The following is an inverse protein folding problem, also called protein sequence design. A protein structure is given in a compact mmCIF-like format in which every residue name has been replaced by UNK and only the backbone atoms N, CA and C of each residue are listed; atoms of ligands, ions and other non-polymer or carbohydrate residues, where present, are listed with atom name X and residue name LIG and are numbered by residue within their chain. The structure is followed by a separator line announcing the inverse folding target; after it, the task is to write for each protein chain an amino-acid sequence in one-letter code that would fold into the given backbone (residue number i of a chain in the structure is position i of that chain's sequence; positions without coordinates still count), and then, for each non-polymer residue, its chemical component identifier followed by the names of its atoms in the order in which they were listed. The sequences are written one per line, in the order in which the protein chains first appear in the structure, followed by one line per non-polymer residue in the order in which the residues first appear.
data_IF_418734051881
#
_entry.id   IF_418734051881
#
_cell.length_a   1.000
_cell.length_b   1.000
_cell.length_c   1.000
_cell.angle_alpha   90.00
_cell.angle_beta   90.00
_cell.angle_gamma   90.00
#
_symmetry.space_group_name_H-M   'P 1'
#
loop_
_entity.id
_entity.type
_entity.pdbx_description
1 polymer ?
#
# COMPACT_ATOMS: atom_id res chain seq x y z
N UNK A 1 -14.25 -6.26 -7.31
CA UNK A 1 -14.46 -7.23 -8.25
C UNK A 1 -16.00 -7.57 -8.35
N UNK A 2 -17.03 -8.13 -7.61
CA UNK A 2 -18.12 -8.46 -7.64
C UNK A 2 -18.95 -7.50 -9.12
N UNK A 3 -19.09 -5.98 -8.59
CA UNK A 3 -19.27 -5.04 -9.30
C UNK A 3 -19.09 -5.11 -11.01
N UNK A 4 -18.08 -5.56 -11.19
CA UNK A 4 -16.92 -5.50 -12.54
C UNK A 4 -17.89 -7.25 -13.38
N UNK A 5 -17.89 -8.07 -12.57
CA UNK A 5 -18.20 -9.34 -12.83
C UNK A 5 -19.84 -9.48 -13.32
N UNK A 6 -20.47 -7.89 -12.82
CA UNK A 6 -21.94 -8.25 -12.92
C UNK A 6 -22.20 -7.34 -14.17
N UNK A 7 -21.53 -6.09 -14.25
CA UNK A 7 -21.64 -5.50 -15.82
C UNK A 7 -21.02 -6.10 -16.87
N UNK A 8 -19.77 -7.18 -16.69
CA UNK A 8 -19.36 -7.79 -18.23
C UNK A 8 -20.60 -8.96 -18.14
N UNK A 9 -20.98 -9.92 -17.29
CA UNK A 9 -22.21 -10.73 -17.28
C UNK A 9 -23.53 -10.10 -18.30
N UNK A 10 -23.76 -8.78 -17.63
CA UNK A 10 -25.31 -8.17 -18.24
C UNK A 10 -24.75 -7.42 -19.95
N UNK A 11 -23.43 -7.46 -19.74
CA UNK A 11 -23.25 -6.95 -21.23
C UNK A 11 -22.85 -7.88 -22.48
N UNK A 12 -22.37 -8.95 -21.92
CA UNK A 12 -21.69 -10.38 -22.75
C UNK A 12 -22.35 -11.78 -21.87
N UNK A 13 -23.67 -11.73 -22.18
CA UNK A 13 -24.09 -12.96 -21.18
C UNK A 13 -24.32 -13.98 -22.36
N UNK A 14 -23.21 -13.96 -23.24
CA UNK A 14 -22.94 -15.88 -23.85
C UNK A 14 -21.67 -16.21 -23.31
N UNK A 15 -20.82 -15.24 -21.74
CA UNK A 15 -19.94 -15.83 -21.31
C UNK A 15 -19.74 -15.33 -20.04
N UNK A 16 -20.99 -14.98 -19.36
CA UNK A 16 -21.35 -14.67 -18.18
C UNK A 16 -20.90 -15.66 -16.72
N UNK A 17 -20.99 -17.19 -17.26
CA UNK A 17 -20.59 -18.18 -16.43
C UNK A 17 -19.40 -18.02 -16.33
N UNK A 18 -18.55 -17.46 -17.40
CA UNK A 18 -16.82 -17.69 -17.56
C UNK A 18 -16.43 -16.36 -16.52
N UNK A 19 -16.47 -15.73 -16.48
CA UNK A 19 -16.91 -14.20 -15.57
C UNK A 19 -17.27 -14.48 -14.39
N UNK A 20 -18.37 -15.40 -13.54
CA UNK A 20 -18.50 -15.69 -12.44
C UNK A 20 -17.41 -16.72 -11.76
N UNK A 21 -17.30 -17.89 -12.65
CA UNK A 21 -16.56 -19.03 -12.32
C UNK A 21 -14.74 -17.85 -12.05
N UNK A 22 -14.60 -17.11 -12.73
CA UNK A 22 -13.11 -16.56 -12.61
C UNK A 22 -13.04 -15.72 -11.35
N UNK A 23 -14.47 -15.10 -11.03
CA UNK A 23 -14.63 -14.26 -9.76
C UNK A 23 -14.73 -14.99 -8.85
N UNK A 24 -15.42 -15.82 -8.77
CA UNK A 24 -14.84 -17.15 -7.56
C UNK A 24 -13.51 -17.24 -6.99
N UNK A 25 -12.91 -17.91 -7.91
CA UNK A 25 -11.43 -18.84 -7.82
C UNK A 25 -10.74 -16.88 -7.62
N UNK A 26 -10.95 -15.84 -7.99
CA UNK A 26 -10.60 -14.37 -7.56
C UNK A 26 -10.59 -14.28 -6.05
N UNK A 27 -11.62 -14.62 -5.97
CA UNK A 27 -12.53 -13.86 -4.50
C UNK A 27 -11.63 -14.95 -3.53
N UNK A 28 -11.16 -16.57 -3.61
CA UNK A 28 -10.53 -17.11 -2.75
C UNK A 28 -8.88 -16.59 -2.30
N UNK A 29 -8.75 -16.08 -3.76
CA UNK A 29 -7.31 -15.46 -3.43
C UNK A 29 -7.15 -13.91 -2.47
N UNK A 30 -7.99 -13.21 -3.50
CA UNK A 30 -8.54 -11.64 -1.83
C UNK A 30 -8.40 -12.72 -0.77
N UNK A 31 -9.24 -13.55 -0.21
CA UNK A 31 -9.43 -13.55 1.14
C UNK A 31 -8.70 -14.62 1.71
N UNK A 32 -7.53 -15.08 0.83
CA UNK A 32 -6.30 -15.45 1.51
C UNK A 32 -5.46 -14.37 1.85
N UNK A 33 -4.98 -13.03 1.17
CA UNK A 33 -4.73 -11.87 1.04
C UNK A 33 -5.04 -11.50 2.58
N UNK A 34 -6.82 -11.29 2.74
CA UNK A 34 -7.03 -10.36 3.47
C UNK A 34 -6.80 -11.30 5.14
N UNK A 35 -6.68 -13.20 5.09
CA UNK A 35 -6.55 -13.64 6.05
C UNK A 35 -4.64 -13.37 6.50
N UNK A 36 -4.28 -13.13 5.54
CA UNK A 36 -2.29 -12.85 5.42
C UNK A 36 -2.24 -11.89 6.28
N UNK A 37 -3.30 -10.40 5.90
CA UNK A 37 -2.94 -9.32 6.44
C UNK A 37 -3.72 -9.26 7.71
N UNK A 38 -4.83 -9.99 8.38
CA UNK A 38 -5.36 -10.04 9.79
C UNK A 38 -4.42 -10.75 10.74
N UNK A 39 -3.95 -11.94 10.09
CA UNK A 39 -2.58 -12.43 10.78
C UNK A 39 -1.24 -11.96 11.20
N UNK A 40 -1.25 -10.53 10.36
CA UNK A 40 0.40 -10.35 10.50
C UNK A 40 0.48 -9.31 11.59
N UNK A 41 -0.34 -9.21 12.58
CA UNK A 41 -0.72 -8.26 13.91
C UNK A 41 -0.42 -6.73 13.29
N UNK A 42 -0.65 -6.53 12.80
CA UNK A 42 -1.09 -4.60 12.69
C UNK A 42 -1.54 -3.44 12.96
N UNK A 43 -2.09 -4.04 13.69
CA UNK A 43 -3.07 -3.35 14.83
C UNK A 43 -2.46 -2.22 15.77
N UNK A 44 -3.04 -1.14 15.60
CA UNK A 44 -1.84 0.11 16.33
C UNK A 44 -0.79 0.37 15.83
N UNK A 45 -0.37 -0.15 14.28
CA UNK A 45 1.07 0.35 14.29
C UNK A 45 0.70 1.43 13.85
N UNK A 46 2.02 1.90 13.33
CA UNK A 46 2.09 3.37 12.35
C UNK A 46 3.12 3.49 11.42
N UNK A 47 2.71 3.50 10.02
CA UNK A 47 3.57 3.79 8.75
C UNK A 47 3.52 4.61 8.25
N UNK A 48 4.81 5.18 8.21
CA UNK A 48 5.44 6.48 7.41
C UNK A 48 5.51 6.14 6.32
N UNK A 49 4.92 6.97 5.14
CA UNK A 49 4.82 6.70 3.75
C UNK A 49 5.54 8.32 2.77
N UNK A 50 5.59 8.08 1.83
CA UNK A 50 5.69 9.11 0.65
C UNK A 50 4.61 9.83 0.41
N UNK A 51 3.84 8.74 -0.47
CA UNK A 51 2.56 9.60 -0.82
C UNK A 51 1.55 9.05 0.52
N UNK A 52 0.61 9.55 0.46
CA UNK A 52 -1.06 9.70 1.45
C UNK A 52 -2.49 8.65 0.86
N UNK A 53 -1.96 7.13 0.18
CA UNK A 53 -2.54 5.89 -0.33
C UNK A 53 -2.79 4.97 0.08
N UNK A 54 -2.71 4.95 1.20
CA UNK A 54 -3.07 3.85 2.53
C UNK A 54 -3.70 3.69 3.45
N UNK A 55 -4.92 5.20 3.22
CA UNK A 55 -6.00 5.25 4.34
C UNK A 55 -6.68 3.72 4.40
N UNK A 56 -7.21 3.33 3.01
CA UNK A 56 -8.64 1.80 3.75
C UNK A 56 -7.39 0.60 4.16
N UNK A 57 -5.97 0.77 3.55
CA UNK A 57 -5.32 -0.16 4.18
C UNK A 57 -5.16 -0.28 5.68
N UNK A 58 -5.05 0.59 6.33
CA UNK A 58 -4.63 1.34 7.39
C UNK A 58 -5.64 1.01 8.12
N UNK A 59 -7.17 1.41 8.06
CA UNK A 59 -8.55 1.03 8.14
C UNK A 59 -8.88 -0.33 8.60
N UNK A 60 -8.88 -0.96 7.65
CA UNK A 60 -9.23 -2.02 7.47
C UNK A 60 -8.34 -3.39 8.76
N UNK A 61 -7.04 -2.89 8.70
CA UNK A 61 -6.14 -3.47 9.68
C UNK A 61 -5.48 -2.85 11.02
N UNK A 62 -6.13 -1.66 11.27
CA UNK A 62 -5.71 -1.20 12.63
C UNK A 62 -4.63 -0.13 12.80
N UNK A 63 -4.35 0.10 11.36
CA UNK A 63 -2.90 0.72 11.59
C UNK A 63 -3.28 2.47 11.08
N UNK A 64 -1.94 3.27 11.31
CA UNK A 64 -2.10 4.41 10.92
C UNK A 64 -1.24 4.94 10.03
N UNK A 65 -1.41 5.84 8.99
CA UNK A 65 -0.45 6.17 7.95
C UNK A 65 -0.13 7.53 8.30
N UNK A 66 1.33 8.13 8.34
CA UNK A 66 1.90 9.35 8.22
C UNK A 66 2.64 9.91 7.29
N UNK A 67 2.12 10.69 6.45
CA UNK A 67 2.37 11.16 4.90
C UNK A 67 2.98 12.29 4.78
N UNK A 68 4.06 12.19 4.15
CA UNK A 68 4.84 13.45 3.40
C UNK A 68 3.85 14.26 2.16
N UNK A 69 3.28 13.70 1.50
CA UNK A 69 2.53 14.14 0.16
C UNK A 69 1.34 14.04 0.71
N UNK A 70 -0.11 14.94 0.48
CA UNK A 70 -1.46 14.64 0.60
C UNK A 70 -1.57 13.40 -0.57
N UNK A 71 -2.93 13.06 -0.48
CA UNK A 71 -3.36 12.02 -0.72
C UNK A 71 -3.31 12.05 -2.69
N UNK A 72 -3.21 13.41 -3.12
CA UNK A 72 -2.75 13.37 -4.83
C UNK A 72 -1.64 13.36 -5.16
N UNK A 73 -0.52 13.28 -4.43
CA UNK A 73 0.85 13.60 -5.00
C UNK A 73 1.05 14.74 -5.54
N UNK A 74 0.76 15.48 -5.89
CA UNK A 74 0.91 16.52 -6.98
C UNK A 74 1.34 17.62 -6.16
N UNK A 75 1.92 17.96 -5.13
CA UNK A 75 2.61 18.82 -4.81
C UNK A 75 4.22 18.35 -3.32
N UNK A 76 5.20 18.34 -4.38
CA UNK A 76 6.62 17.90 -2.62
C UNK A 76 5.90 18.80 -1.44
N UNK A 77 6.68 17.71 -0.69
CA UNK A 77 6.31 18.16 0.88
C UNK A 77 7.27 19.58 0.69
N UNK A 78 6.98 20.37 1.73
CA UNK A 78 8.40 21.59 2.04
C UNK A 78 8.90 21.28 3.11
N UNK A 79 10.12 22.05 2.92
CA UNK A 79 11.49 21.29 3.74
C UNK A 79 10.92 21.52 5.17
N UNK A 80 10.23 22.24 5.74
CA UNK A 80 9.33 22.18 6.79
C UNK A 80 8.62 21.48 7.59
N UNK A 81 7.83 20.26 6.62
CA UNK A 81 7.19 18.68 6.51
C UNK A 81 8.18 17.46 6.41
N UNK A 82 9.44 18.03 5.77
CA UNK A 82 10.30 16.67 6.16
C UNK A 82 11.04 16.46 7.30
N UNK A 83 11.20 18.10 8.06
CA UNK A 83 11.51 18.10 9.19
C UNK A 83 11.03 17.60 10.14
N UNK A 84 9.73 17.90 10.10
CA UNK A 84 8.83 17.46 11.03
C UNK A 84 8.65 16.09 10.88
N UNK A 85 8.71 15.28 9.81
CA UNK A 85 8.46 14.26 9.72
C UNK A 85 9.46 12.76 10.10
N UNK A 86 10.76 14.28 9.89
CA UNK A 86 12.18 13.47 10.68
C UNK A 86 11.98 13.45 11.81
N UNK A 87 11.54 14.77 12.76
CA UNK A 87 11.49 14.49 14.07
C UNK A 87 10.78 13.76 14.81
N UNK A 88 9.29 13.43 14.24
CA UNK A 88 8.45 12.40 14.35
C UNK A 88 8.80 11.24 14.41
N UNK A 89 9.77 10.82 13.19
CA UNK A 89 9.79 8.89 12.93
C UNK A 89 10.84 8.83 14.34
N UNK A 90 12.13 9.82 14.59
CA UNK A 90 13.01 10.09 15.36
C UNK A 90 12.48 9.26 16.87
N UNK A 91 10.75 10.81 17.17
CA UNK A 91 10.49 10.64 18.17
C UNK A 91 10.02 9.32 19.07
N UNK A 92 9.59 9.11 17.61
CA UNK A 92 8.61 7.16 17.89
C UNK A 92 9.33 5.99 17.60
N UNK A 93 10.22 6.18 17.36
CA UNK A 93 11.62 5.15 17.35
C UNK A 93 11.14 4.00 16.17
N UNK A 94 11.09 5.09 14.69
CA UNK A 94 10.36 4.19 13.54
C UNK A 94 11.67 3.60 12.99
N UNK A 95 11.57 2.84 12.32
CA UNK A 95 12.66 2.14 11.57
C UNK A 95 12.93 2.13 10.20
N UNK A 96 11.78 2.86 9.65
CA UNK A 96 11.66 2.82 8.09
C UNK A 96 10.77 3.74 7.61
N UNK A 97 10.67 4.73 6.36
CA UNK A 97 9.63 4.82 5.62
C UNK A 97 9.86 4.25 4.07
N UNK A 98 7.81 4.13 4.42
CA UNK A 98 7.85 3.43 2.61
C UNK A 98 7.32 4.60 1.56
N UNK A 99 7.96 4.04 0.15
CA UNK A 99 7.70 4.53 -0.94
C UNK A 99 7.01 3.93 -1.96
N UNK A 100 6.74 4.34 -2.98
CA UNK A 100 6.05 3.74 -3.97
C UNK A 100 6.98 3.65 -4.87
N UNK A 101 7.61 1.99 -5.47
CA UNK A 101 9.00 2.15 -6.45
C UNK A 101 8.12 2.84 -7.89
N UNK A 102 6.76 2.98 -8.23
CA UNK A 102 6.71 3.57 -9.62
C UNK A 102 6.79 5.12 -9.42
N UNK A 103 6.69 5.53 -8.48
CA UNK A 103 7.18 7.43 -8.22
C UNK A 103 8.55 7.47 -7.86
N UNK A 104 9.67 6.72 -7.74
CA UNK A 104 10.89 6.76 -7.20
C UNK A 104 11.31 6.86 -5.62
N UNK A 105 12.42 6.44 -5.36
CA UNK A 105 12.64 6.63 -3.81
C UNK A 105 12.91 7.91 -3.31
N UNK A 106 13.75 8.54 -3.84
CA UNK A 106 14.16 9.42 -3.84
C UNK A 106 14.35 10.36 -2.32
N UNK A 107 13.04 10.59 -2.10
CA UNK A 107 12.35 11.63 -1.07
C UNK A 107 12.64 10.54 0.17
N UNK A 108 11.89 9.30 0.09
CA UNK A 108 12.34 8.96 1.21
C UNK A 108 13.56 8.12 1.07
N UNK A 109 14.56 7.98 0.58
CA UNK A 109 15.96 8.11 0.73
C UNK A 109 16.21 8.90 1.43
N UNK A 110 15.91 10.78 1.19
CA UNK A 110 16.82 11.88 1.73
C UNK A 110 16.16 11.69 3.09
N UNK A 111 14.73 11.34 3.39
CA UNK A 111 14.16 11.13 5.00
C UNK A 111 15.01 10.18 5.69
N UNK A 112 15.23 8.68 5.36
CA UNK A 112 15.65 7.66 5.65
C UNK A 112 17.29 8.08 6.27
N UNK A 113 18.17 8.80 5.43
CA UNK A 113 18.99 9.21 5.27
C UNK A 113 19.64 10.04 6.80
N UNK A 114 18.48 11.00 6.84
CA UNK A 114 18.15 12.29 7.30
C UNK A 114 18.24 11.15 9.15
N UNK A 115 17.44 10.55 8.92
CA UNK A 115 16.90 9.53 10.27
C UNK A 115 17.69 8.61 10.76
N UNK A 116 18.07 7.89 10.04
CA UNK A 116 19.20 6.83 10.48
C UNK A 116 18.37 5.75 10.15
N UNK A 117 17.38 5.83 9.09
CA UNK A 117 16.51 4.56 8.97
C UNK A 117 16.32 3.84 7.77
N UNK A 118 15.56 2.67 7.31
CA UNK A 118 15.61 2.24 6.46
C UNK A 118 14.59 2.66 5.08
N UNK A 119 14.76 2.83 3.94
CA UNK A 119 13.68 2.95 2.90
C UNK A 119 13.22 1.54 2.41
N UNK A 120 11.93 1.47 2.90
CA UNK A 120 10.90 0.23 1.94
C UNK A 120 10.49 0.76 0.95
N UNK A 121 10.35 -0.57 -0.07
CA UNK A 121 9.31 -0.23 -1.20
C UNK A 121 7.64 -0.86 -0.45
N UNK A 122 6.73 0.07 -0.74
CA UNK A 122 5.44 -0.15 -0.83
C UNK A 122 4.50 0.09 -1.92
N UNK A 123 3.95 -0.80 -2.58
CA UNK A 123 3.15 0.15 -3.99
C UNK A 123 1.28 0.48 -3.48
N UNK A 124 1.09 1.76 -4.43
CA UNK A 124 -0.53 1.72 -4.35
C UNK A 124 -1.12 1.52 -5.36
N UNK A 125 -0.80 0.94 -6.39
CA UNK A 125 -1.44 0.44 -7.68
C UNK A 125 -1.26 1.57 -8.55
N UNK A 126 -1.17 3.09 -7.96
CA UNK A 126 -2.02 3.79 -9.24
C UNK A 126 -0.85 3.63 -10.73
N UNK A 127 -0.10 2.72 -10.78
CA UNK A 127 0.67 2.35 -12.31
C UNK A 127 0.89 1.25 -12.93
N UNK A 128 1.44 1.13 -13.80
CA UNK A 128 1.80 -0.54 -14.52
C UNK A 128 2.71 -1.28 -13.14
N UNK A 129 1.99 -2.07 -12.73
CA UNK A 129 2.66 -3.20 -11.14
C UNK A 129 4.03 -3.56 -11.87
N UNK A 130 4.42 -3.56 -12.94
CA UNK A 130 5.32 -4.06 -13.68
C UNK A 130 5.05 -5.51 -14.48
N UNK A 131 4.07 -5.76 -14.49
CA UNK A 131 3.46 -7.05 -14.89
C UNK A 131 2.94 -7.89 -14.34
N UNK A 132 3.37 -7.46 -12.40
CA UNK A 132 2.76 -8.69 -11.88
C UNK A 132 1.01 -8.09 -11.58
N UNK A 133 0.52 -9.50 -11.43
CA UNK A 133 -1.01 -9.45 -10.88
C UNK A 133 -1.33 -8.51 -9.36
N UNK A 134 -2.05 -8.16 -9.20
CA UNK A 134 -2.67 -7.56 -7.80
C UNK A 134 -2.59 -8.36 -6.14
N UNK A 135 -2.93 -9.58 -6.09
CA UNK A 135 -2.62 -10.56 -5.41
C UNK A 135 -0.97 -10.66 -5.23
N UNK A 136 -0.17 -10.79 -6.06
CA UNK A 136 1.13 -10.98 -5.68
C UNK A 136 2.07 -9.55 -5.30
N UNK A 137 1.33 -8.81 -5.65
CA UNK A 137 2.21 -7.16 -5.31
C UNK A 137 1.15 -7.18 -3.76
N UNK A 138 0.07 -7.27 -3.00
CA UNK A 138 -0.54 -7.41 -2.08
C UNK A 138 0.19 -7.75 -1.32
N UNK A 139 0.62 -9.24 -1.36
CA UNK A 139 1.79 -10.17 -0.70
C UNK A 139 3.27 -9.74 -0.61
N UNK A 140 3.47 -8.87 -1.17
CA UNK A 140 4.89 -7.91 -1.33
C UNK A 140 4.67 -7.22 -0.47
N UNK A 141 3.74 -6.15 -0.64
CA UNK A 141 3.45 -5.42 0.21
C UNK A 141 3.44 -6.16 1.90
N UNK A 142 2.85 -6.60 1.94
CA UNK A 142 2.90 -7.15 3.24
C UNK A 142 3.93 -7.40 3.92
N UNK A 143 4.73 -8.50 2.96
CA UNK A 143 6.24 -8.42 3.80
C UNK A 143 7.02 -7.43 3.74
N UNK A 144 7.12 -6.50 3.13
CA UNK A 144 7.61 -5.51 3.32
C UNK A 144 7.12 -4.44 4.85
N UNK A 145 5.94 -4.41 4.61
CA UNK A 145 4.75 -4.32 6.30
C UNK A 145 5.96 -4.38 7.24
N UNK A 146 5.75 -6.29 7.17
CA UNK A 146 6.03 -6.90 7.60
C UNK A 146 7.82 -7.08 8.65
N UNK A 147 8.60 -6.25 7.89
CA UNK A 147 9.79 -6.33 7.87
C UNK A 147 10.08 -4.33 8.56
N UNK A 148 9.29 -3.37 8.60
CA UNK A 148 8.95 -1.80 8.93
C UNK A 148 8.42 -1.83 10.77
N UNK A 149 7.75 -2.81 10.74
CA UNK A 149 6.75 -2.47 11.97
C UNK A 149 7.12 -3.25 13.01
#
# INVERSE_FOLDING_TARGET
MQAICNVLSEVDSKNAQNYINRLDSYLTQIDEVDTEYKNAELDGKTIFVTHGAYSYLCNDYGMKQVALEGVTGDSDPSPSQMAKVVDQIKSEGISCIFYDPLEGDKMAQAVANEADIQALPLYTFEGDSESRDYVTVMKANLEELKKGI
#
